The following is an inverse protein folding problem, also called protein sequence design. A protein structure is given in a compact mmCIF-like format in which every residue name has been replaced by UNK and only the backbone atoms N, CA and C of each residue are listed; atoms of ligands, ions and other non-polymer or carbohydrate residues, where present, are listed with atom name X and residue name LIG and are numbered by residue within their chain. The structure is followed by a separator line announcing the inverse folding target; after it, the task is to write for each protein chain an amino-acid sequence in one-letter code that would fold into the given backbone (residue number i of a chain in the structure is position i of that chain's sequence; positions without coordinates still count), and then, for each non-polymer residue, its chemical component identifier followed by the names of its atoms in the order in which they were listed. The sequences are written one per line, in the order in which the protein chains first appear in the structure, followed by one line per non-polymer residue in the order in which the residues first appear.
data_IF_074110090173
#
_entry.id   IF_074110090173
#
_cell.length_a   1.000
_cell.length_b   1.000
_cell.length_c   1.000
_cell.angle_alpha   90.00
_cell.angle_beta   90.00
_cell.angle_gamma   90.00
#
_symmetry.space_group_name_H-M   'P 1'
#
loop_
_entity.id
_entity.type
_entity.pdbx_description
1 polymer ?
#
# COMPACT_ATOMS: atom_id res chain seq x y z
N UNK A 1 -0.36 -9.61 2.18
CA UNK A 1 -1.19 -8.63 2.13
C UNK A 1 -1.51 -8.24 0.30
N UNK A 2 -0.47 -8.45 -0.75
CA UNK A 2 -0.54 -7.31 -1.80
C UNK A 2 -1.70 -9.01 -2.81
N UNK A 3 -2.02 -9.96 -2.08
CA UNK A 3 -2.87 -10.87 -2.80
C UNK A 3 -4.28 -10.57 -3.00
N UNK A 4 -5.06 -9.88 -2.27
CA UNK A 4 -6.65 -9.07 -2.88
C UNK A 4 -5.94 -8.25 -3.65
N UNK A 5 -5.47 -7.34 -4.01
CA UNK A 5 -4.70 -6.40 -4.83
C UNK A 5 -4.71 -6.79 -5.94
N UNK A 6 -3.81 -8.33 -6.52
CA UNK A 6 -3.56 -8.61 -7.50
C UNK A 6 -5.11 -9.62 -7.81
N UNK A 7 -5.62 -10.32 -7.13
CA UNK A 7 -6.82 -10.73 -7.61
C UNK A 7 -7.36 -9.69 -7.71
N UNK A 8 -8.16 -8.73 -7.52
CA UNK A 8 -8.77 -7.50 -8.22
C UNK A 8 -8.56 -7.60 -9.43
N UNK A 9 -7.40 -7.13 -9.94
CA UNK A 9 -7.12 -7.50 -11.83
C UNK A 9 -7.07 -8.31 -12.51
N UNK A 10 -6.58 -9.25 -11.78
CA UNK A 10 -6.30 -11.02 -12.44
C UNK A 10 -7.33 -11.61 -12.73
N UNK A 11 -8.58 -11.27 -11.86
CA UNK A 11 -10.00 -11.89 -12.38
C UNK A 11 -10.98 -11.70 -13.71
N UNK A 12 -11.29 -10.67 -12.91
CA UNK A 12 -11.28 -9.95 -14.79
C UNK A 12 -10.38 -10.15 -15.72
N UNK A 13 -9.25 -9.98 -16.11
CA UNK A 13 -8.36 -10.23 -16.63
C UNK A 13 -7.99 -11.90 -17.58
N UNK A 14 -8.29 -12.88 -16.44
CA UNK A 14 -8.45 -14.34 -16.69
C UNK A 14 -9.99 -14.68 -17.06
N UNK A 15 -11.05 -13.55 -16.69
CA UNK A 15 -12.49 -13.91 -17.24
C UNK A 15 -12.01 -13.41 -18.88
N UNK A 16 -11.61 -12.11 -19.05
CA UNK A 16 -11.83 -12.35 -20.54
C UNK A 16 -10.72 -13.04 -21.60
N UNK A 17 -9.34 -13.35 -20.98
CA UNK A 17 -9.17 -14.09 -21.33
C UNK A 17 -9.61 -15.80 -22.31
N UNK A 18 -10.20 -16.05 -21.15
CA UNK A 18 -10.94 -17.72 -21.46
C UNK A 18 -12.15 -17.62 -22.15
N UNK A 19 -12.98 -16.08 -22.07
CA UNK A 19 -14.12 -15.91 -23.32
C UNK A 19 -13.20 -15.91 -24.55
N UNK A 20 -12.26 -15.24 -24.50
CA UNK A 20 -11.59 -14.89 -25.99
C UNK A 20 -11.05 -15.89 -26.56
N UNK A 21 -10.28 -17.22 -25.61
CA UNK A 21 -9.56 -18.56 -25.88
C UNK A 21 -10.77 -19.21 -26.48
N UNK A 22 -12.13 -19.53 -25.39
CA UNK A 22 -13.11 -20.52 -25.70
C UNK A 22 -13.89 -19.89 -27.09
N UNK A 23 -14.38 -19.21 -27.10
CA UNK A 23 -14.86 -18.48 -28.60
C UNK A 23 -13.86 -18.44 -29.98
N UNK A 24 -12.41 -18.12 -29.83
CA UNK A 24 -11.58 -18.03 -30.55
C UNK A 24 -11.10 -19.30 -31.10
N UNK A 25 -11.29 -21.13 -29.85
CA UNK A 25 -11.35 -22.10 -30.74
C UNK A 25 -12.38 -22.60 -31.49
N UNK A 26 -13.68 -22.34 -30.99
CA UNK A 26 -15.11 -22.73 -31.57
C UNK A 26 -14.87 -21.74 -33.02
N UNK A 27 -14.55 -20.59 -32.98
CA UNK A 27 -14.08 -19.77 -34.52
C UNK A 27 -13.40 -20.89 -35.18
N UNK A 28 -12.28 -21.72 -34.61
CA UNK A 28 -11.32 -21.79 -35.55
C UNK A 28 -11.58 -23.44 -36.07
N UNK A 29 -12.30 -24.09 -35.24
CA UNK A 29 -12.87 -25.79 -35.63
C UNK A 29 -14.72 -24.90 -36.26
N UNK A 30 -14.78 -24.18 -36.92
CA UNK A 30 -16.19 -23.91 -37.32
C UNK A 30 -17.51 -24.01 -36.74
N UNK A 31 -17.15 -24.44 -35.41
CA UNK A 31 -18.33 -24.94 -34.61
C UNK A 31 -19.32 -23.46 -34.63
N UNK A 32 -18.98 -22.56 -34.35
CA UNK A 32 -19.66 -21.74 -34.43
C UNK A 32 -20.44 -21.37 -35.78
N UNK A 33 -19.88 -21.52 -37.03
CA UNK A 33 -20.53 -21.33 -38.48
C UNK A 33 -21.62 -22.57 -38.04
N UNK A 34 -21.04 -23.79 -37.95
CA UNK A 34 -21.90 -24.94 -38.13
C UNK A 34 -23.55 -24.66 -37.11
N UNK A 35 -23.14 -23.96 -36.02
CA UNK A 35 -24.34 -23.86 -35.32
C UNK A 35 -24.96 -22.41 -35.58
N UNK A 36 -24.68 -22.00 -36.29
CA UNK A 36 -25.32 -20.50 -37.07
C UNK A 36 -25.94 -21.65 -38.45
N UNK A 37 -25.45 -22.45 -39.09
CA UNK A 37 -26.06 -23.05 -40.24
C UNK A 37 -27.28 -23.58 -39.61
N UNK A 38 -27.19 -24.25 -38.36
CA UNK A 38 -28.38 -25.07 -38.04
C UNK A 38 -29.50 -24.56 -37.50
N UNK A 39 -29.63 -22.91 -37.71
CA UNK A 39 -30.50 -21.89 -37.17
C UNK A 39 -30.34 -21.66 -35.93
N UNK A 40 -29.07 -21.96 -35.11
CA UNK A 40 -28.87 -21.72 -33.67
C UNK A 40 -28.24 -19.93 -33.68
N UNK A 41 -29.08 -19.29 -32.91
CA UNK A 41 -29.20 -17.93 -32.86
C UNK A 41 -27.86 -17.66 -32.02
N UNK A 42 -26.69 -16.86 -32.08
CA UNK A 42 -25.32 -16.53 -31.32
C UNK A 42 -25.82 -15.68 -30.34
N UNK A 43 -27.02 -15.24 -30.10
CA UNK A 43 -27.51 -15.25 -28.59
C UNK A 43 -27.43 -16.19 -27.14
N UNK A 44 -27.96 -17.21 -28.62
CA UNK A 44 -27.78 -18.42 -27.36
C UNK A 44 -26.38 -19.00 -26.74
N UNK A 45 -25.10 -18.53 -27.52
CA UNK A 45 -23.96 -18.71 -27.41
C UNK A 45 -23.66 -17.59 -25.90
N UNK A 46 -24.18 -16.26 -26.21
CA UNK A 46 -24.23 -14.93 -25.22
C UNK A 46 -24.56 -15.82 -23.72
N UNK A 47 -25.47 -16.66 -23.25
CA UNK A 47 -25.72 -16.80 -22.28
C UNK A 47 -25.41 -17.61 -21.21
N UNK A 48 -24.30 -18.74 -21.65
CA UNK A 48 -23.55 -18.93 -20.53
C UNK A 48 -22.21 -18.26 -20.32
N UNK A 49 -22.11 -17.43 -20.93
CA UNK A 49 -21.01 -16.11 -20.53
C UNK A 49 -21.42 -15.24 -20.40
N UNK A 50 -22.88 -14.55 -20.13
CA UNK A 50 -23.09 -13.83 -19.31
C UNK A 50 -23.53 -14.14 -18.16
N UNK A 51 -23.69 -15.94 -17.85
CA UNK A 51 -23.70 -16.40 -16.53
C UNK A 51 -22.33 -16.33 -15.77
N UNK A 52 -21.25 -16.74 -16.50
CA UNK A 52 -19.94 -16.91 -15.64
C UNK A 52 -19.74 -15.45 -15.50
N UNK A 53 -20.13 -14.33 -16.03
CA UNK A 53 -19.38 -13.65 -15.63
C UNK A 53 -20.29 -12.44 -14.70
N UNK A 54 -21.59 -12.93 -14.87
CA UNK A 54 -22.28 -12.61 -13.11
C UNK A 54 -21.46 -13.27 -12.08
N UNK A 55 -21.40 -14.46 -12.18
CA UNK A 55 -20.11 -15.01 -11.04
C UNK A 55 -19.19 -14.68 -10.90
N UNK A 56 -18.30 -14.38 -11.90
CA UNK A 56 -17.15 -13.63 -11.49
C UNK A 56 -17.11 -12.23 -11.25
N UNK A 57 -18.09 -11.91 -11.99
CA UNK A 57 -18.31 -10.10 -11.08
C UNK A 57 -18.68 -10.22 -9.68
N UNK A 58 -19.36 -11.29 -9.00
CA UNK A 58 -19.96 -11.29 -7.90
C UNK A 58 -18.54 -11.40 -6.80
N UNK A 59 -17.63 -12.54 -7.10
CA UNK A 59 -16.37 -12.27 -7.10
C UNK A 59 -15.49 -11.74 -6.61
N UNK A 60 -15.40 -10.75 -7.99
CA UNK A 60 -14.50 -9.99 -7.87
C UNK A 60 -14.92 -8.83 -7.35
N UNK A 61 -16.60 -8.50 -7.14
CA UNK A 61 -16.92 -7.52 -6.03
C UNK A 61 -17.00 -7.91 -4.15
N UNK A 62 -16.78 -9.08 -4.28
CA UNK A 62 -16.51 -9.60 -2.96
C UNK A 62 -15.08 -9.13 -2.84
N UNK A 63 -14.15 -9.58 -3.29
CA UNK A 63 -12.73 -9.33 -3.27
C UNK A 63 -12.55 -8.02 -2.98
N UNK A 64 -12.91 -7.01 -3.48
CA UNK A 64 -12.49 -5.58 -3.73
C UNK A 64 -13.39 -4.83 -2.63
N UNK A 65 -14.55 -5.32 -2.49
CA UNK A 65 -15.41 -4.73 -1.51
C UNK A 65 -15.25 -5.39 0.24
N UNK A 66 -15.02 -6.34 -0.05
CA UNK A 66 -14.44 -6.98 1.82
C UNK A 66 -13.05 -7.00 2.10
N UNK A 67 -12.17 -8.17 0.84
CA UNK A 67 -10.79 -8.83 1.30
C UNK A 67 -9.84 -7.79 1.19
N UNK A 68 -10.06 -6.51 0.06
CA UNK A 68 -8.92 -5.77 -0.26
C UNK A 68 -8.94 -4.93 1.05
N UNK A 69 -9.73 -4.86 1.43
CA UNK A 69 -10.19 -3.50 2.96
C UNK A 69 -9.85 -3.63 3.76
N UNK A 70 -9.80 -5.18 4.22
CA UNK A 70 -9.62 -5.93 5.70
C UNK A 70 -8.13 -6.11 5.38
N UNK A 71 -7.92 -6.74 4.00
CA UNK A 71 -6.40 -7.04 3.93
C UNK A 71 -5.54 -5.42 4.12
N UNK A 72 -5.80 -4.33 3.70
CA UNK A 72 -5.43 -3.08 3.97
C UNK A 72 -4.92 -3.11 5.21
N UNK A 73 -5.95 -2.93 5.99
CA UNK A 73 -6.00 -2.69 7.45
C UNK A 73 -5.12 -3.69 8.43
N UNK A 74 -5.38 -4.56 8.22
CA UNK A 74 -4.27 -5.77 8.66
C UNK A 74 -2.55 -5.48 8.17
N UNK A 75 -2.88 -4.57 7.06
CA UNK A 75 -1.14 -4.45 6.51
C UNK A 75 -0.79 -3.22 6.90
N UNK A 76 -1.50 -2.37 7.17
CA UNK A 76 -0.91 -0.94 8.37
C UNK A 76 -0.81 -1.30 9.87
N UNK A 77 -1.57 -2.35 10.41
CA UNK A 77 -1.12 -2.82 11.70
C UNK A 77 -0.04 -3.58 12.02
N UNK A 78 0.33 -4.59 10.82
CA UNK A 78 1.30 -5.11 10.64
C UNK A 78 2.87 -3.96 10.88
N UNK A 79 2.93 -3.34 9.43
CA UNK A 79 3.75 -2.27 9.15
C UNK A 79 3.88 -1.29 10.73
N UNK A 80 3.07 -1.06 11.28
CA UNK A 80 2.68 -0.44 13.01
C UNK A 80 3.53 -0.87 13.54
N UNK A 81 3.12 -2.29 13.49
CA UNK A 81 3.84 -3.25 14.78
C UNK A 81 5.33 -3.38 14.19
N UNK A 82 5.63 -3.59 12.99
CA UNK A 82 7.15 -3.61 12.53
C UNK A 82 7.77 -1.59 12.93
N UNK A 83 7.52 -1.16 12.57
CA UNK A 83 7.86 0.33 13.08
C UNK A 83 8.52 0.38 14.60
N UNK A 84 7.52 0.07 15.20
CA UNK A 84 7.13 0.22 16.61
C UNK A 84 8.32 -0.58 17.35
N UNK A 85 8.81 -2.13 16.54
CA UNK A 85 9.29 -3.15 16.85
C UNK A 85 10.82 -2.61 16.52
N UNK A 86 11.07 -2.08 15.36
CA UNK A 86 12.54 -1.77 14.86
C UNK A 86 12.99 -0.71 15.92
N UNK A 87 12.10 0.57 16.02
CA UNK A 87 12.35 1.96 16.65
C UNK A 87 12.76 1.58 18.04
N UNK A 88 12.01 0.19 18.83
CA UNK A 88 12.41 -0.37 20.01
C UNK A 88 13.77 -1.05 20.35
N UNK A 89 14.53 -1.81 19.11
CA UNK A 89 15.48 -2.64 19.06
C UNK A 89 16.60 -2.39 18.38
N UNK A 90 16.73 -1.61 17.20
CA UNK A 90 17.52 -1.09 15.94
C UNK A 90 17.96 0.37 15.59
N UNK A 91 17.29 1.49 16.47
CA UNK A 91 17.83 2.62 16.84
C UNK A 91 19.39 2.58 16.87
N UNK A 92 20.04 2.33 15.90
CA UNK A 92 21.51 2.53 15.89
C UNK A 92 21.53 4.34 16.46
N UNK A 93 22.07 4.40 17.93
CA UNK A 93 22.55 5.70 18.06
C UNK A 93 23.59 6.46 17.54
N UNK A 94 23.73 7.81 16.61
CA UNK A 94 24.69 7.90 16.00
C UNK A 94 24.88 7.19 14.60
N UNK A 95 23.65 6.98 14.23
CA UNK A 95 23.82 6.84 12.60
C UNK A 95 21.93 7.18 11.94
N UNK A 96 22.22 7.60 10.75
CA UNK A 96 21.25 8.17 9.74
C UNK A 96 20.10 6.89 9.56
N UNK A 97 19.01 7.65 9.90
CA UNK A 97 18.38 6.36 9.66
C UNK A 97 16.98 7.00 8.56
N UNK A 98 17.00 6.60 7.63
CA UNK A 98 15.77 6.80 6.81
C UNK A 98 14.74 5.97 6.28
N UNK A 99 14.85 4.47 7.00
CA UNK A 99 13.97 3.24 6.90
C UNK A 99 12.70 3.31 7.58
N UNK A 100 12.56 4.90 8.58
CA UNK A 100 11.46 4.97 9.43
C UNK A 100 10.69 5.21 8.84
N UNK A 101 10.49 5.94 7.67
CA UNK A 101 9.44 7.02 7.04
C UNK A 101 10.04 6.96 5.78
N UNK A 102 9.56 6.89 4.52
CA UNK A 102 10.13 7.27 3.37
C UNK A 102 10.11 8.57 3.17
N UNK A 103 11.30 9.81 2.88
CA UNK A 103 11.24 10.78 2.63
C UNK A 103 11.96 11.31 3.82
N UNK A 104 11.77 10.91 5.09
CA UNK A 104 12.30 11.19 6.41
C UNK A 104 13.37 11.14 6.51
N UNK A 105 14.78 11.47 7.72
CA UNK A 105 15.97 11.39 7.94
C UNK A 105 16.07 11.26 8.95
N UNK A 106 15.89 10.12 10.52
CA UNK A 106 16.36 10.76 11.80
C UNK A 106 17.32 10.09 12.45
N UNK A 107 18.33 11.12 12.96
CA UNK A 107 19.51 10.87 13.93
C UNK A 107 19.34 11.05 15.05
N UNK A 108 19.93 10.35 16.13
CA UNK A 108 19.51 10.26 17.42
C UNK A 108 20.77 10.14 18.20
N UNK A 109 21.32 11.16 19.16
CA UNK A 109 22.76 10.82 19.06
C UNK A 109 23.31 9.96 20.37
N UNK A 110 22.04 9.98 21.51
CA UNK A 110 22.20 8.57 22.70
C UNK A 110 21.03 8.11 22.83
N UNK A 111 20.57 7.03 23.69
CA UNK A 111 19.16 6.40 23.94
C UNK A 111 19.67 6.26 24.85
N UNK A 112 19.64 6.66 26.13
CA UNK A 112 19.72 6.59 27.49
C UNK A 112 19.39 4.85 27.94
N UNK A 113 19.33 3.51 28.12
CA UNK A 113 18.67 2.26 28.58
C UNK A 113 17.85 2.66 29.78
N UNK A 114 18.14 3.40 30.69
CA UNK A 114 17.28 3.73 31.41
C UNK A 114 15.74 4.88 31.27
N UNK A 115 15.83 5.84 30.15
CA UNK A 115 14.89 6.40 30.57
C UNK A 115 14.25 6.61 29.07
N UNK A 116 14.49 5.44 28.06
CA UNK A 116 13.99 5.76 26.48
C UNK A 116 13.86 7.11 25.23
N UNK A 117 14.84 8.12 26.34
CA UNK A 117 14.60 9.54 25.81
C UNK A 117 15.62 9.33 24.49
N UNK A 118 14.99 10.11 23.35
CA UNK A 118 16.18 10.35 22.40
C UNK A 118 17.00 11.75 22.89
N UNK A 119 18.45 11.74 22.90
CA UNK A 119 18.98 13.21 23.11
C UNK A 119 19.51 13.59 21.64
N UNK A 120 19.40 14.81 21.16
CA UNK A 120 20.06 15.73 20.44
C UNK A 120 19.77 14.67 18.82
N UNK A 121 17.97 14.87 18.76
CA UNK A 121 17.40 14.60 17.43
C UNK A 121 17.55 15.64 16.60
N UNK A 122 17.79 14.85 15.16
CA UNK A 122 17.73 15.39 13.90
C UNK A 122 16.64 14.85 13.37
N UNK A 123 16.28 15.78 12.63
CA UNK A 123 14.84 15.45 11.82
C UNK A 123 14.74 15.81 10.48
N UNK A 124 15.15 15.14 9.12
CA UNK A 124 15.28 15.78 7.82
C UNK A 124 13.70 15.54 7.23
N UNK A 125 12.89 16.51 7.27
CA UNK A 125 11.44 16.08 6.75
C UNK A 125 12.00 16.26 4.84
N UNK A 126 12.09 15.75 3.83
CA UNK A 126 11.98 15.80 2.38
C UNK A 126 11.06 14.95 1.92
N UNK A 127 9.90 15.34 2.49
CA UNK A 127 8.79 14.43 1.63
C UNK A 127 7.81 15.52 0.75
N UNK A 128 8.23 16.72 1.03
CA UNK A 128 7.48 18.28 0.32
C UNK A 128 8.83 18.60 -0.07
N UNK A 129 9.21 18.21 -1.49
CA UNK A 129 10.71 19.15 -2.38
C UNK A 129 10.08 20.57 -2.16
N UNK A 130 9.55 21.36 -2.41
CA UNK A 130 9.26 22.88 -2.25
C UNK A 130 9.42 23.77 -1.20
N UNK A 131 9.17 22.49 -0.07
CA UNK A 131 9.38 23.25 1.23
C UNK A 131 10.15 21.96 2.50
N UNK A 132 11.73 21.41 1.94
CA UNK A 132 12.30 20.42 2.93
C UNK A 132 12.46 21.33 4.39
N UNK A 133 12.26 20.71 5.50
CA UNK A 133 11.92 20.96 6.60
C UNK A 133 13.40 20.43 7.48
N UNK A 134 13.96 20.89 8.38
CA UNK A 134 14.81 20.32 9.50
C UNK A 134 14.59 20.81 10.72
N UNK A 135 14.25 19.67 11.90
CA UNK A 135 13.59 19.77 13.05
C UNK A 135 15.12 19.48 13.59
N UNK A 136 15.38 20.41 14.84
CA UNK A 136 16.48 19.59 15.96
C UNK A 136 15.54 19.89 16.92
N UNK A 137 16.13 18.64 18.15
CA UNK A 137 15.77 18.64 19.57
C UNK A 137 16.78 18.38 20.67
N UNK A 138 16.52 18.97 21.37
CA UNK A 138 17.71 18.81 22.54
C UNK A 138 16.84 17.21 23.26
N UNK A 139 16.03 16.73 23.43
CA UNK A 139 15.16 15.50 23.83
C UNK A 139 14.11 15.17 22.58
N UNK A 140 13.56 14.13 22.32
CA UNK A 140 12.26 13.72 21.90
C UNK A 140 12.16 11.58 23.06
N UNK A 141 10.73 12.40 22.91
CA UNK A 141 10.12 10.85 23.41
C UNK A 141 9.10 10.30 21.93
N UNK A 142 8.93 8.81 21.81
CA UNK A 142 7.74 8.17 21.03
C UNK A 142 6.48 8.07 22.18
N UNK A 143 5.39 8.63 21.95
CA UNK A 143 4.46 8.09 22.52
C UNK A 143 3.65 7.61 21.13
N UNK A 144 3.45 6.45 21.81
CA UNK A 144 2.11 5.62 20.93
C UNK A 144 1.05 5.58 21.66
N UNK A 145 0.38 6.06 20.41
CA UNK A 145 -0.99 6.70 21.31
C UNK A 145 -1.88 5.64 20.79
N UNK A 146 -1.89 4.01 21.33
CA UNK A 146 -2.71 3.23 21.51
C UNK A 146 -4.52 3.49 20.87
N UNK A 147 -5.13 4.12 21.31
CA UNK A 147 -6.82 4.68 20.83
C UNK A 147 -6.06 5.10 19.58
N UNK A 148 -5.38 5.96 19.09
CA UNK A 148 -5.26 6.03 17.17
C UNK A 148 -4.73 5.68 16.12
N UNK A 149 -4.05 4.34 17.16
CA UNK A 149 -2.93 3.59 15.93
C UNK A 149 -1.87 4.47 15.53
N UNK A 150 -1.26 5.48 16.24
CA UNK A 150 -0.73 6.44 15.88
C UNK A 150 0.83 6.49 16.62
N UNK A 151 1.69 6.87 16.01
CA UNK A 151 2.85 7.25 16.77
C UNK A 151 3.31 8.73 16.82
N UNK A 152 3.09 9.37 17.66
CA UNK A 152 3.44 10.40 18.44
C UNK A 152 4.91 10.68 18.73
N UNK A 153 5.77 11.44 18.65
CA UNK A 153 6.92 11.47 18.72
C UNK A 153 7.15 13.04 19.23
N UNK A 154 6.88 13.19 20.47
CA UNK A 154 7.10 14.75 21.27
C UNK A 154 8.54 15.08 21.75
N UNK A 155 8.54 16.33 21.10
CA UNK A 155 10.25 16.68 21.14
C UNK A 155 10.09 17.98 21.92
N UNK A 156 11.02 17.78 23.17
CA UNK A 156 11.38 19.59 23.74
C UNK A 156 12.53 19.84 23.45
N UNK A 157 11.56 21.22 23.68
CA UNK A 157 13.39 22.17 23.11
C UNK A 157 13.45 22.26 21.52
N UNK A 158 12.42 21.64 20.93
CA UNK A 158 12.11 21.63 19.27
C UNK A 158 12.62 23.22 18.59
N UNK A 159 13.53 23.38 17.28
CA UNK A 159 14.16 23.94 16.27
C UNK A 159 13.70 23.68 15.11
N UNK A 160 12.62 24.32 14.64
CA UNK A 160 12.09 24.06 13.10
C UNK A 160 12.72 25.09 12.09
N UNK A 161 13.46 24.67 10.85
CA UNK A 161 13.76 25.33 10.25
C UNK A 161 13.27 24.74 8.85
N UNK A 162 12.19 25.28 8.07
CA UNK A 162 12.16 25.20 7.00
C UNK A 162 12.71 25.82 5.38
N UNK A 163 13.36 25.60 4.95
CA UNK A 163 13.84 26.06 3.55
C UNK A 163 12.42 26.22 2.65
N UNK A 164 12.68 27.17 1.96
CA UNK A 164 11.81 27.90 0.54
C UNK A 164 12.68 27.48 -0.55
N UNK A 165 12.36 26.62 -1.04
CA UNK A 165 13.23 26.24 -2.46
C UNK A 165 12.65 27.59 -3.56
N UNK A 166 13.44 28.46 -3.52
CA UNK A 166 13.93 29.50 -4.26
C UNK A 166 14.27 29.05 -5.76
N UNK A 167 13.99 29.12 -6.73
CA UNK A 167 14.38 28.80 -8.05
C UNK A 167 15.49 29.41 -8.33
N UNK A 168 16.59 29.35 -8.75
CA UNK A 168 17.53 29.87 -9.26
C UNK A 168 17.35 30.08 -10.96
N UNK A 169 16.60 30.96 -11.05
CA UNK A 169 16.59 31.42 -12.64
C UNK A 169 17.87 31.00 -13.34
#
# INVERSE_FOLDING_TARGET
YLLPSIFSVTIPMAFLLGVLLAFGRLASDSEIVALRASGVSPARLLRPVVALSVVAGLVTFYVVGVALPAANQAYRELIFKLVISKARTQMAARVFNDDLVPGMVFYISDIPARSGEWRDVFIFDGRVASKPQVILARTGRLHVEEARKSVGLDLTEATVYSFNQVDPA
#
